data_IF_077999012018
#
_entry.id   IF_077999012018
#
_cell.length_a   1.000
_cell.length_b   1.000
_cell.length_c   1.000
_cell.angle_alpha   90.00
_cell.angle_beta   90.00
_cell.angle_gamma   90.00
#
_symmetry.space_group_name_H-M   'P 1'
#
loop_
_entity.id
_entity.type
_entity.pdbx_description
1 polymer ?
#
# COMPACT_ATOMS: atom_id res chain seq x y z
N UNK A 1 -16.72 30.14 -13.91
CA UNK A 1 -15.45 29.14 -13.70
C UNK A 1 -15.97 28.37 -12.96
N UNK A 2 -16.31 26.89 -12.95
CA UNK A 2 -16.98 26.15 -12.08
C UNK A 2 -15.42 25.08 -12.01
N UNK A 3 -15.36 24.91 -10.45
CA UNK A 3 -14.35 24.01 -9.94
C UNK A 3 -14.79 22.60 -10.53
N UNK A 4 -14.11 21.67 -11.30
CA UNK A 4 -14.34 20.50 -11.19
C UNK A 4 -14.99 19.92 -9.87
N UNK A 5 -16.12 19.22 -9.30
CA UNK A 5 -16.72 18.20 -8.68
C UNK A 5 -15.83 17.63 -8.23
N UNK A 6 -15.19 17.55 -6.95
CA UNK A 6 -13.83 16.45 -6.52
C UNK A 6 -14.69 15.63 -6.58
N UNK A 7 -13.27 14.27 -6.90
CA UNK A 7 -14.15 13.45 -7.05
C UNK A 7 -14.77 12.60 -5.21
N UNK A 8 -15.31 10.91 -5.90
CA UNK A 8 -15.96 11.12 -4.27
C UNK A 8 -15.04 10.25 -3.77
N UNK A 9 -15.04 10.69 -2.46
CA UNK A 9 -14.17 10.68 -1.17
C UNK A 9 -13.99 9.10 -1.37
N UNK A 10 -12.91 7.73 -1.21
CA UNK A 10 -12.99 6.67 -1.48
C UNK A 10 -13.76 6.15 -0.08
N UNK A 11 -14.87 5.10 0.11
CA UNK A 11 -15.23 4.89 2.01
C UNK A 11 -14.20 3.51 2.38
N UNK A 12 -13.21 3.84 1.86
CA UNK A 12 -11.12 3.08 2.72
C UNK A 12 -11.17 3.41 4.17
N UNK A 13 -11.59 2.92 4.99
CA UNK A 13 -10.58 2.96 6.37
C UNK A 13 -9.33 2.95 5.98
N UNK A 14 -8.97 4.59 6.72
CA UNK A 14 -7.62 4.52 6.48
C UNK A 14 -6.26 4.66 7.83
N UNK A 15 -5.69 3.57 8.36
CA UNK A 15 -5.25 3.12 9.24
C UNK A 15 -3.96 3.71 9.94
N UNK A 16 -3.87 5.18 10.57
CA UNK A 16 -2.77 5.71 11.22
C UNK A 16 -1.69 5.22 11.96
N UNK A 17 -0.56 4.64 10.90
CA UNK A 17 0.64 3.45 11.78
C UNK A 17 1.77 4.40 12.18
N UNK A 18 1.33 5.72 13.12
CA UNK A 18 2.75 6.20 13.11
C UNK A 18 3.98 5.80 13.91
N UNK A 19 3.97 5.06 14.81
CA UNK A 19 4.64 3.90 15.51
C UNK A 19 5.63 3.26 14.58
N UNK A 20 4.90 2.78 13.19
CA UNK A 20 5.01 1.99 11.97
C UNK A 20 4.86 0.35 12.48
N UNK A 21 4.46 -0.14 13.86
CA UNK A 21 4.52 -1.22 14.46
C UNK A 21 3.67 -2.36 12.87
N UNK A 22 2.48 -1.59 12.38
CA UNK A 22 1.95 -2.70 11.11
C UNK A 22 2.80 -2.94 10.14
N UNK A 23 3.73 -1.58 10.01
CA UNK A 23 4.86 -1.40 8.82
C UNK A 23 5.72 -2.90 8.98
N UNK A 24 6.44 -2.83 10.31
CA UNK A 24 7.24 -3.76 11.03
C UNK A 24 7.29 -5.26 10.60
N UNK A 25 5.70 -5.60 10.93
CA UNK A 25 5.14 -6.84 11.06
C UNK A 25 4.43 -7.12 9.68
N UNK A 26 4.25 -6.00 8.68
CA UNK A 26 4.21 -6.86 7.32
C UNK A 26 5.60 -6.70 6.52
N UNK A 27 6.56 -6.46 7.18
CA UNK A 27 7.66 -6.32 6.52
C UNK A 27 7.81 -5.45 5.09
N UNK A 28 7.01 -4.67 5.29
CA UNK A 28 6.75 -3.30 4.30
C UNK A 28 7.71 -1.94 4.93
N UNK A 29 8.36 -2.12 6.23
CA UNK A 29 9.31 -1.21 6.30
C UNK A 29 10.15 -1.46 6.14
N UNK A 30 11.61 -0.96 5.26
CA UNK A 30 12.81 -1.45 5.09
C UNK A 30 13.48 -0.23 4.50
N UNK A 31 14.67 -0.49 4.06
CA UNK A 31 15.87 0.70 3.96
C UNK A 31 15.88 0.73 2.32
N UNK A 32 15.57 1.58 2.10
CA UNK A 32 15.84 2.06 0.59
C UNK A 32 16.54 2.98 0.24
N UNK A 33 17.94 2.54 -0.59
CA UNK A 33 18.90 3.20 -1.10
C UNK A 33 18.34 4.58 -2.20
N UNK A 34 18.65 5.69 -2.02
CA UNK A 34 18.24 6.79 -2.80
C UNK A 34 19.39 8.01 -3.21
N UNK A 35 20.16 7.73 -4.02
CA UNK A 35 21.15 8.51 -4.47
C UNK A 35 22.36 8.60 -3.20
N UNK A 36 23.19 7.32 -3.14
CA UNK A 36 23.80 6.87 -1.99
C UNK A 36 23.88 7.36 -0.45
N UNK A 37 22.10 8.06 0.15
CA UNK A 37 21.67 7.40 1.22
C UNK A 37 20.63 6.59 1.69
N UNK A 38 21.41 5.59 2.22
CA UNK A 38 20.18 4.69 2.93
C UNK A 38 19.02 5.53 4.07
N UNK A 39 17.64 5.25 3.43
CA UNK A 39 16.78 5.99 3.86
C UNK A 39 15.31 4.97 4.45
N UNK A 40 15.55 4.90 5.50
CA UNK A 40 14.22 3.79 6.05
C UNK A 40 12.88 4.65 5.48
N UNK A 41 12.15 3.78 4.98
CA UNK A 41 10.67 4.15 4.55
C UNK A 41 9.89 2.89 4.16
N UNK A 42 8.34 3.47 3.61
CA UNK A 42 7.23 2.16 3.23
C UNK A 42 7.67 2.29 2.13
N UNK A 43 7.81 0.82 2.13
CA UNK A 43 7.61 -0.09 0.54
C UNK A 43 6.48 -0.19 0.27
N UNK A 44 5.82 0.46 -0.84
CA UNK A 44 4.52 0.05 -1.13
C UNK A 44 4.08 -1.12 -1.20
N UNK A 45 2.89 -1.79 -0.76
CA UNK A 45 2.52 -3.15 -0.49
C UNK A 45 1.29 -3.58 -0.43
N UNK A 46 0.67 -4.67 -1.01
CA UNK A 46 -0.89 -4.71 -1.08
C UNK A 46 -0.75 -6.30 -0.59
N UNK A 47 -1.95 -6.80 0.27
CA UNK A 47 -2.16 -7.92 0.82
C UNK A 47 -3.58 -7.99 0.74
N UNK A 48 -3.71 -9.65 0.38
CA UNK A 48 -5.44 -9.93 0.05
C UNK A 48 -5.36 -11.10 1.29
N UNK A 49 -5.82 -10.25 1.67
CA UNK A 49 -6.57 -11.15 3.36
C UNK A 49 -8.00 -11.91 2.95
N UNK A 50 -8.10 -13.51 3.15
CA UNK A 50 -9.32 -14.22 3.39
C UNK A 50 -10.20 -13.72 4.47
N UNK A 51 -11.27 -14.42 4.19
CA UNK A 51 -12.22 -14.55 5.46
C UNK A 51 -11.76 -14.65 6.96
N UNK A 52 -10.85 -15.51 6.86
CA UNK A 52 -10.31 -16.41 8.06
C UNK A 52 -9.26 -15.58 8.61
N UNK A 53 -9.00 -14.51 7.78
CA UNK A 53 -7.49 -13.11 8.29
C UNK A 53 -6.34 -14.09 8.04
N UNK A 54 -6.26 -14.88 7.09
CA UNK A 54 -5.19 -14.92 6.53
C UNK A 54 -5.31 -14.55 5.38
N UNK A 55 -3.65 -13.99 5.07
CA UNK A 55 -3.11 -13.30 4.48
C UNK A 55 -2.69 -14.41 2.72
N UNK A 56 -3.65 -14.50 1.80
CA UNK A 56 -3.89 -14.97 0.37
C UNK A 56 -2.28 -14.74 -0.39
N UNK A 57 -2.79 -13.61 -0.48
CA UNK A 57 -1.93 -12.98 -1.32
C UNK A 57 -0.97 -11.76 -0.75
N UNK A 58 0.48 -11.94 -1.03
CA UNK A 58 1.02 -10.67 -0.38
C UNK A 58 1.88 -9.94 -1.77
N UNK A 59 1.45 -8.64 -2.06
CA UNK A 59 2.48 -8.61 -3.06
C UNK A 59 3.16 -6.98 -2.49
N UNK A 60 5.09 -7.10 -2.96
CA UNK A 60 5.88 -6.07 -2.40
C UNK A 60 5.88 -5.38 -3.44
N UNK A 61 6.99 -4.28 -2.99
CA UNK A 61 7.35 -3.06 -4.37
C UNK A 61 6.79 -3.14 -5.42
N UNK A 62 5.39 -2.76 -5.28
CA UNK A 62 4.54 -2.40 -6.15
C UNK A 62 4.47 -1.37 -7.19
N UNK A 63 4.18 -0.93 -8.29
CA UNK A 63 4.16 0.21 -9.30
C UNK A 63 2.56 0.63 -9.08
N UNK A 64 2.12 1.79 -8.75
CA UNK A 64 0.97 2.43 -9.26
C UNK A 64 0.43 2.23 -10.13
N UNK A 65 0.86 2.04 -11.31
CA UNK A 65 0.08 2.23 -12.55
C UNK A 65 -0.47 0.51 -13.08
N UNK A 66 0.11 -0.44 -12.72
CA UNK A 66 -0.03 -1.22 -12.91
C UNK A 66 -0.71 -2.04 -12.34
N UNK A 67 -1.03 -1.94 -10.52
CA UNK A 67 -1.61 -1.98 -9.42
C UNK A 67 -2.61 -1.95 -9.66
N UNK A 68 -3.42 -1.16 -10.20
CA UNK A 68 -4.72 -1.61 -10.22
C UNK A 68 -5.55 -2.49 -11.11
N UNK A 69 -4.65 -2.74 -12.54
CA UNK A 69 -5.49 -3.55 -13.12
C UNK A 69 -4.90 -5.06 -12.62
N UNK A 70 -3.88 -4.94 -11.81
CA UNK A 70 -3.54 -7.06 -11.45
C UNK A 70 -4.01 -7.02 -10.18
N UNK A 71 -4.57 -6.29 -9.67
CA UNK A 71 -6.30 -6.12 -8.50
C UNK A 71 -7.35 -6.73 -9.03
N UNK A 72 -7.85 -6.30 -9.88
CA UNK A 72 -8.98 -6.51 -10.81
C UNK A 72 -8.97 -7.88 -11.50
N UNK A 73 -7.70 -8.76 -11.87
CA UNK A 73 -7.83 -9.68 -12.47
C UNK A 73 -7.36 -10.83 -11.06
N UNK A 74 -7.59 -10.66 -9.91
CA UNK A 74 -7.26 -11.43 -9.09
C UNK A 74 -8.54 -11.45 -8.13
N UNK A 75 -9.11 -10.71 -7.95
CA UNK A 75 -10.75 -10.26 -7.27
C UNK A 75 -11.42 -11.30 -7.74
#
# INVERSE_FOLDING_TARGET
MTLPAAPPRPATSVLCDADHKAADRYGVWGEKQFMGKASMGIIRSTFLIDEKGTISKAFYKVSPDAHWKMLLERL
#
